data_IF_328123803140
#
_entry.id   IF_328123803140
#
_cell.length_a   1.000
_cell.length_b   1.000
_cell.length_c   1.000
_cell.angle_alpha   90.00
_cell.angle_beta   90.00
_cell.angle_gamma   90.00
#
_symmetry.space_group_name_H-M   'P 1'
#
loop_
_entity.id
_entity.type
_entity.pdbx_description
1 polymer ?
#
# COMPACT_ATOMS: atom_id res chain seq x y z
N UNK A 1 -89.63 55.21 3.14
CA UNK A 1 -89.15 54.01 3.26
C UNK A 1 -88.05 54.47 1.76
N UNK A 2 -87.32 55.08 1.89
CA UNK A 2 -86.11 54.66 0.16
C UNK A 2 -85.03 54.29 0.66
N UNK A 3 -84.20 53.99 0.42
CA UNK A 3 -82.82 53.49 0.79
C UNK A 3 -81.59 54.87 -0.07
N UNK A 4 -80.60 55.01 1.19
CA UNK A 4 -79.52 55.39 0.07
C UNK A 4 -78.30 54.72 0.71
N UNK A 5 -77.97 53.50 0.07
CA UNK A 5 -77.17 52.50 0.61
C UNK A 5 -75.59 53.66 -0.12
N UNK A 6 -75.28 54.31 0.89
CA UNK A 6 -73.56 54.96 -0.08
C UNK A 6 -72.54 53.45 -0.08
N UNK A 7 -72.69 53.24 -1.17
CA UNK A 7 -71.63 52.05 -1.79
C UNK A 7 -70.24 52.78 -1.78
N UNK A 8 -69.09 52.42 -0.83
CA UNK A 8 -67.79 52.33 -1.15
C UNK A 8 -67.41 51.96 -2.21
N UNK A 9 -66.78 52.26 -3.11
CA UNK A 9 -66.37 51.61 -4.42
C UNK A 9 -64.77 51.77 -4.56
N UNK A 10 -63.98 52.57 -3.18
CA UNK A 10 -62.59 52.73 -3.07
C UNK A 10 -62.01 51.21 -2.84
N UNK A 11 -62.23 50.20 -2.29
CA UNK A 11 -61.44 49.11 -1.85
C UNK A 11 -61.29 48.40 -2.98
N UNK A 12 -61.73 47.87 -3.83
CA UNK A 12 -61.98 46.94 -4.86
C UNK A 12 -60.41 47.23 -5.45
N UNK A 13 -59.78 48.12 -5.70
CA UNK A 13 -58.70 48.49 -6.75
C UNK A 13 -57.68 48.26 -6.08
N UNK A 14 -57.71 48.50 -4.48
CA UNK A 14 -56.54 48.95 -3.60
C UNK A 14 -56.30 47.13 -3.39
N UNK A 15 -57.39 46.30 -3.13
CA UNK A 15 -57.17 44.99 -2.77
C UNK A 15 -56.96 44.05 -4.15
N UNK A 16 -56.84 44.38 -5.00
CA UNK A 16 -56.73 43.95 -6.59
C UNK A 16 -55.06 44.35 -6.68
N UNK A 17 -55.09 45.56 -6.42
CA UNK A 17 -52.92 46.08 -6.28
C UNK A 17 -52.11 45.79 -5.36
N UNK A 18 -52.98 45.03 -4.08
CA UNK A 18 -52.30 44.35 -2.79
C UNK A 18 -52.05 42.96 -3.00
N UNK A 19 -53.30 42.20 -3.48
CA UNK A 19 -52.78 40.95 -3.74
C UNK A 19 -51.52 40.70 -5.36
N UNK A 20 -51.56 41.45 -5.80
CA UNK A 20 -50.51 41.46 -7.19
C UNK A 20 -49.25 41.96 -6.84
N UNK A 21 -49.10 43.10 -5.60
CA UNK A 21 -47.89 43.39 -4.93
C UNK A 21 -47.51 41.64 -4.22
N UNK A 22 -48.58 40.85 -3.31
CA UNK A 22 -48.11 39.91 -2.54
C UNK A 22 -47.60 38.72 -3.51
N UNK A 23 -48.16 38.73 -4.52
CA UNK A 23 -47.65 37.52 -6.05
C UNK A 23 -46.73 37.98 -5.54
N UNK A 24 -46.12 39.32 -6.31
CA UNK A 24 -44.28 39.25 -6.95
C UNK A 24 -43.39 38.95 -5.73
N UNK A 25 -43.91 39.50 -4.52
CA UNK A 25 -43.23 39.01 -3.35
C UNK A 25 -42.72 37.63 -2.98
N UNK A 26 -44.32 36.91 -3.58
CA UNK A 26 -43.77 35.59 -3.24
C UNK A 26 -43.09 34.73 -4.28
N UNK A 27 -42.78 35.45 -5.68
CA UNK A 27 -42.57 35.01 -6.86
C UNK A 27 -40.62 35.45 -6.42
N UNK A 28 -40.69 36.54 -6.44
CA UNK A 28 -39.16 36.56 -6.01
C UNK A 28 -38.36 35.75 -5.04
N UNK A 29 -39.18 36.05 -3.51
CA UNK A 29 -38.99 34.61 -2.46
C UNK A 29 -38.66 33.10 -3.02
N UNK A 30 -39.90 33.01 -4.05
CA UNK A 30 -39.52 31.29 -4.48
C UNK A 30 -38.07 31.14 -5.54
N UNK A 31 -37.43 32.41 -6.49
CA UNK A 31 -36.57 32.53 -6.82
C UNK A 31 -35.43 32.38 -6.29
N UNK A 32 -35.34 33.27 -5.01
CA UNK A 32 -33.82 33.24 -4.35
C UNK A 32 -34.25 31.56 -3.84
N UNK A 33 -34.77 31.13 -3.09
CA UNK A 33 -34.75 30.15 -2.62
C UNK A 33 -34.38 28.76 -3.60
N UNK A 34 -35.03 28.74 -4.74
CA UNK A 34 -34.35 28.18 -5.97
C UNK A 34 -32.69 27.92 -5.98
N UNK A 35 -32.74 29.40 -6.30
CA UNK A 35 -31.51 29.65 -6.45
C UNK A 35 -30.42 29.25 -5.82
N UNK A 36 -30.58 29.47 -4.09
CA UNK A 36 -29.78 29.07 -3.40
C UNK A 36 -29.72 27.30 -3.20
N UNK A 37 -30.71 26.78 -3.74
CA UNK A 37 -31.22 24.98 -3.47
C UNK A 37 -30.38 24.72 -4.43
N UNK A 38 -30.33 25.35 -5.87
CA UNK A 38 -29.84 24.81 -7.12
C UNK A 38 -27.99 25.23 -6.58
N UNK A 39 -27.56 25.92 -5.71
CA UNK A 39 -26.02 26.45 -5.58
C UNK A 39 -25.99 25.19 -4.95
N UNK A 40 -26.55 24.36 -3.78
CA UNK A 40 -26.12 23.98 -2.56
C UNK A 40 -25.62 22.47 -3.63
N UNK A 41 -27.16 22.23 -4.18
CA UNK A 41 -27.14 20.74 -5.53
C UNK A 41 -25.95 20.88 -6.26
N UNK A 42 -25.25 21.90 -7.02
CA UNK A 42 -24.37 22.04 -7.48
C UNK A 42 -22.81 21.60 -6.92
N UNK A 43 -22.95 22.60 -6.06
CA UNK A 43 -21.91 22.06 -4.96
C UNK A 43 -21.73 20.31 -4.11
N UNK A 44 -22.70 19.65 -4.22
CA UNK A 44 -22.74 18.35 -4.06
C UNK A 44 -22.44 17.51 -4.47
N UNK A 45 -22.93 18.15 -5.69
CA UNK A 45 -22.47 17.43 -6.78
C UNK A 45 -21.18 17.35 -7.34
N UNK A 46 -20.24 18.47 -7.09
CA UNK A 46 -18.88 18.72 -7.82
C UNK A 46 -18.27 17.89 -6.43
N UNK A 47 -18.62 18.45 -4.99
CA UNK A 47 -17.99 17.20 -3.97
C UNK A 47 -17.68 15.86 -4.50
N UNK A 48 -19.15 15.50 -4.17
CA UNK A 48 -19.57 13.45 -5.08
C UNK A 48 -18.54 13.55 -6.70
N UNK A 49 -18.49 14.40 -7.18
CA UNK A 49 -17.80 13.94 -8.44
C UNK A 49 -16.24 13.66 -8.36
N UNK A 50 -15.44 14.57 -7.46
CA UNK A 50 -14.17 14.33 -7.04
C UNK A 50 -14.24 13.33 -6.20
N UNK A 51 -14.91 13.00 -5.76
CA UNK A 51 -14.58 11.72 -4.87
C UNK A 51 -14.90 10.76 -5.46
N UNK A 52 -16.29 10.48 -6.44
CA UNK A 52 -15.94 9.49 -7.52
C UNK A 52 -14.48 9.03 -8.31
N UNK A 53 -14.09 9.84 -8.84
CA UNK A 53 -12.89 10.33 -9.74
C UNK A 53 -11.43 9.65 -8.85
N UNK A 54 -11.52 10.45 -7.56
CA UNK A 54 -10.05 9.94 -6.36
C UNK A 54 -10.60 8.06 -6.40
N UNK A 55 -12.03 7.70 -5.62
CA UNK A 55 -12.25 5.99 -5.39
C UNK A 55 -12.53 5.57 -6.51
N UNK A 56 -12.23 6.15 -7.88
CA UNK A 56 -12.30 5.08 -9.20
C UNK A 56 -10.74 5.07 -9.54
N UNK A 57 -9.89 5.74 -9.58
CA UNK A 57 -8.28 6.35 -9.49
C UNK A 57 -7.84 4.87 -8.70
N UNK A 58 -8.37 5.04 -6.97
CA UNK A 58 -7.60 4.51 -6.13
C UNK A 58 -8.02 2.92 -6.54
N UNK A 59 -9.36 2.37 -7.04
CA UNK A 59 -9.60 1.29 -7.35
C UNK A 59 -9.45 0.53 -8.80
N UNK A 60 -8.62 1.31 -9.14
CA UNK A 60 -7.96 0.53 -10.65
C UNK A 60 -6.47 1.06 -10.16
N UNK A 61 -6.18 1.27 -9.80
CA UNK A 61 -4.69 1.07 -8.49
C UNK A 61 -4.50 0.04 -8.08
N UNK A 62 -5.48 -0.41 -7.15
CA UNK A 62 -5.72 -1.36 -5.94
C UNK A 62 -5.69 -2.49 -7.03
N UNK A 63 -6.57 -2.76 -8.07
CA UNK A 63 -6.11 -3.72 -9.40
C UNK A 63 -5.75 -3.96 -10.30
N UNK A 64 -4.64 -2.75 -10.76
CA UNK A 64 -4.19 -2.85 -11.63
C UNK A 64 -2.20 -3.03 -11.13
N UNK A 65 -2.30 -2.06 -9.88
CA UNK A 65 -1.00 -2.10 -9.86
C UNK A 65 -0.09 -3.40 -8.62
N UNK A 66 -0.60 -4.39 -9.68
CA UNK A 66 0.15 -5.51 -8.86
C UNK A 66 1.80 -5.81 -9.20
N UNK A 67 2.75 -6.19 -7.95
CA UNK A 67 3.63 -6.96 -8.36
C UNK A 67 3.82 -8.41 -9.08
N UNK A 68 4.78 -8.89 -9.46
CA UNK A 68 4.97 -9.81 -10.76
C UNK A 68 5.91 -10.48 -10.03
N UNK A 69 6.07 -11.44 -9.16
CA UNK A 69 7.68 -12.03 -8.76
C UNK A 69 7.72 -13.33 -10.12
N UNK A 70 9.39 -12.79 -10.19
CA UNK A 70 9.76 -13.47 -11.76
C UNK A 70 10.15 -14.63 -11.43
N UNK A 71 11.09 -14.59 -9.67
CA UNK A 71 11.90 -15.50 -9.25
C UNK A 71 11.97 -15.67 -7.51
N UNK A 72 11.56 -16.44 -6.92
CA UNK A 72 12.07 -16.75 -5.72
C UNK A 72 13.73 -17.57 -5.42
N UNK A 73 14.48 -16.73 -4.80
CA UNK A 73 15.77 -17.77 -4.33
C UNK A 73 16.03 -18.05 -3.16
N UNK A 74 16.14 -18.78 -2.64
CA UNK A 74 16.68 -19.30 -1.18
C UNK A 74 18.08 -19.54 -0.63
N UNK A 75 18.98 -18.88 -0.32
CA UNK A 75 20.47 -19.17 0.35
C UNK A 75 20.33 -20.05 1.47
N UNK A 76 21.30 -21.34 1.42
CA UNK A 76 21.16 -21.96 2.32
C UNK A 76 23.02 -22.33 2.96
N UNK A 77 23.10 -22.96 4.08
CA UNK A 77 24.33 -22.27 4.51
C UNK A 77 24.73 -22.00 5.86
N UNK A 78 25.52 -21.95 6.53
CA UNK A 78 25.94 -20.89 7.92
C UNK A 78 26.59 -19.00 7.37
N UNK A 79 25.84 -18.70 8.16
CA UNK A 79 26.65 -17.11 7.89
C UNK A 79 27.14 -16.60 9.48
N UNK A 80 28.13 -15.92 9.55
CA UNK A 80 28.97 -15.77 10.54
C UNK A 80 28.19 -14.85 11.27
N UNK A 81 27.16 -14.23 10.61
CA UNK A 81 26.26 -13.11 11.61
C UNK A 81 25.17 -13.00 11.74
N UNK A 82 24.54 -14.23 11.24
CA UNK A 82 22.68 -14.77 11.56
C UNK A 82 23.11 -16.23 12.17
N UNK A 83 22.36 -15.77 13.19
CA UNK A 83 22.25 -17.33 14.46
C UNK A 83 21.72 -17.96 14.00
N UNK A 84 21.69 -19.10 12.42
CA UNK A 84 20.72 -20.06 12.26
C UNK A 84 21.21 -21.19 13.02
N UNK A 85 20.48 -21.98 13.61
CA UNK A 85 20.37 -23.15 14.79
C UNK A 85 22.14 -23.36 14.45
N UNK A 86 22.81 -23.37 16.13
CA UNK A 86 23.89 -23.79 16.30
C UNK A 86 24.57 -24.85 15.63
N UNK A 87 24.00 -26.15 15.15
CA UNK A 87 23.80 -27.20 14.88
C UNK A 87 24.34 -27.54 13.63
N UNK A 88 25.59 -28.36 13.30
CA UNK A 88 26.13 -28.42 12.42
C UNK A 88 26.08 -29.04 11.00
N UNK A 89 24.53 -28.76 11.05
CA UNK A 89 23.74 -29.36 9.79
C UNK A 89 22.69 -28.70 9.52
N UNK A 90 23.16 -28.10 8.21
CA UNK A 90 23.51 -26.35 7.17
C UNK A 90 22.20 -26.70 6.23
N UNK A 91 21.24 -27.32 7.05
CA UNK A 91 19.79 -27.49 5.99
C UNK A 91 18.40 -26.39 7.04
N UNK A 92 19.05 -25.08 6.40
CA UNK A 92 18.02 -24.08 6.38
C UNK A 92 18.47 -23.16 6.01
N UNK A 93 17.67 -22.46 5.00
CA UNK A 93 17.38 -21.24 4.66
C UNK A 93 17.41 -20.21 5.65
N UNK A 94 18.38 -19.05 5.06
CA UNK A 94 18.40 -17.77 6.11
C UNK A 94 18.60 -16.33 5.20
N UNK A 95 18.30 -16.12 3.86
CA UNK A 95 17.76 -16.08 2.84
C UNK A 95 17.17 -16.01 1.72
N UNK A 96 16.00 -15.46 1.78
CA UNK A 96 14.83 -15.06 0.57
C UNK A 96 15.36 -14.20 -0.67
N UNK A 97 15.80 -14.40 -1.98
CA UNK A 97 15.28 -13.20 -2.62
C UNK A 97 14.70 -13.53 -3.70
N UNK A 98 13.54 -12.48 -3.73
CA UNK A 98 12.47 -11.88 -4.72
C UNK A 98 13.11 -10.81 -5.43
N UNK A 99 12.81 -11.92 -7.07
CA UNK A 99 12.98 -10.99 -7.69
C UNK A 99 11.57 -10.64 -8.33
N UNK A 100 11.46 -9.19 -8.13
CA UNK A 100 9.70 -8.50 -8.71
C UNK A 100 9.99 -7.64 -9.86
N UNK A 101 8.88 -7.55 -10.66
CA UNK A 101 8.72 -6.47 -11.81
C UNK A 101 7.31 -6.21 -10.85
N UNK A 102 6.65 -4.77 -11.80
CA UNK A 102 5.57 -4.36 -12.01
C UNK A 102 4.47 -5.00 -12.94
N UNK A 103 3.29 -5.28 -12.74
CA UNK A 103 2.79 -6.42 -13.51
C UNK A 103 2.23 -5.25 -14.52
N UNK A 104 1.78 -5.52 -15.98
CA UNK A 104 1.67 -4.81 -17.30
C UNK A 104 0.19 -4.45 -17.31
N UNK A 105 0.71 -2.65 -17.09
CA UNK A 105 -0.69 -1.50 -16.72
C UNK A 105 -0.75 -1.43 -15.19
N UNK A 106 0.21 -1.82 -14.83
CA UNK A 106 0.72 -1.19 -13.18
C UNK A 106 1.19 0.14 -13.35
N UNK A 107 0.71 1.56 -12.33
CA UNK A 107 1.48 2.42 -12.32
C UNK A 107 2.91 2.27 -12.23
N UNK A 108 3.31 3.43 -11.31
CA UNK A 108 4.74 3.38 -10.03
C UNK A 108 4.20 2.51 -8.93
N UNK A 109 5.28 1.57 -8.84
CA UNK A 109 4.79 1.19 -7.23
C UNK A 109 6.26 1.11 -6.64
N UNK A 110 5.89 2.11 -5.60
CA UNK A 110 7.18 2.06 -4.45
C UNK A 110 6.89 1.13 -3.25
N UNK A 111 8.05 0.40 -3.26
CA UNK A 111 8.52 -1.22 -2.47
C UNK A 111 8.74 -0.08 -0.84
N UNK A 112 9.36 1.28 -1.04
CA UNK A 112 8.98 1.69 0.52
C UNK A 112 7.60 1.80 1.01
N UNK A 113 6.72 1.85 0.53
CA UNK A 113 5.33 1.94 1.40
C UNK A 113 4.71 0.73 1.37
N UNK A 114 5.58 -0.66 0.88
CA UNK A 114 5.12 -2.31 0.65
C UNK A 114 4.80 -2.61 1.73
N UNK A 115 4.21 -3.60 2.29
CA UNK A 115 4.77 -4.72 3.80
C UNK A 115 4.53 -5.94 2.98
N UNK A 116 5.04 -6.52 3.61
CA UNK A 116 5.16 -8.04 3.65
C UNK A 116 5.16 -9.09 5.05
N UNK A 117 4.07 -9.58 4.73
CA UNK A 117 3.36 -10.61 5.31
C UNK A 117 4.03 -12.16 5.06
N UNK A 118 4.63 -12.89 6.36
CA UNK A 118 5.72 -13.76 6.38
C UNK A 118 4.91 -14.89 7.07
N UNK A 119 4.12 -15.67 6.68
CA UNK A 119 3.13 -16.68 7.19
C UNK A 119 4.44 -17.95 7.73
N UNK A 120 4.41 -18.70 8.37
CA UNK A 120 5.08 -20.22 8.72
C UNK A 120 4.28 -20.79 9.71
N UNK A 121 5.47 -20.97 11.02
CA UNK A 121 4.88 -21.80 12.04
C UNK A 121 4.14 -20.19 13.19
N UNK A 122 5.06 -19.43 12.82
CA UNK A 122 4.87 -17.77 13.28
C UNK A 122 4.33 -16.96 12.11
N UNK A 123 3.30 -15.83 12.64
CA UNK A 123 3.11 -14.90 11.60
C UNK A 123 4.09 -13.58 11.90
N UNK A 124 4.49 -12.97 11.01
CA UNK A 124 5.64 -11.64 11.30
C UNK A 124 5.54 -10.67 10.21
N UNK A 125 5.30 -9.71 10.23
CA UNK A 125 5.21 -8.28 9.52
C UNK A 125 6.35 -7.71 9.37
N UNK A 126 7.02 -7.52 7.93
CA UNK A 126 7.81 -7.19 7.39
C UNK A 126 7.79 -5.63 7.22
N UNK A 127 8.40 -4.67 6.87
CA UNK A 127 8.58 -3.62 6.71
C UNK A 127 10.00 -3.45 6.19
N UNK A 128 10.13 -1.66 4.63
CA UNK A 128 11.22 -1.85 3.98
C UNK A 128 12.16 -1.31 5.16
N UNK A 129 13.39 -1.68 4.71
CA UNK A 129 14.27 -0.82 5.45
C UNK A 129 15.34 -0.46 4.81
N UNK A 130 15.70 0.80 4.50
CA UNK A 130 16.88 1.13 3.03
C UNK A 130 18.60 0.82 3.92
N UNK A 131 19.09 0.10 2.82
CA UNK A 131 20.84 0.08 3.25
C UNK A 131 21.77 0.44 2.49
N UNK A 132 22.71 0.98 2.51
CA UNK A 132 23.86 1.95 2.07
C UNK A 132 24.27 0.74 0.82
N UNK A 133 24.11 -0.64 0.90
CA UNK A 133 24.73 -1.61 0.12
C UNK A 133 24.99 -2.98 0.33
N UNK A 134 25.12 -3.72 -0.71
CA UNK A 134 25.42 -5.23 -0.46
C UNK A 134 26.20 -5.96 -0.65
N UNK A 135 26.35 -7.04 0.11
CA UNK A 135 27.96 -7.75 -0.52
C UNK A 135 28.19 -8.88 -1.60
N UNK A 136 28.86 -9.36 -1.78
CA UNK A 136 29.16 -10.35 -2.92
C UNK A 136 28.10 -11.56 -2.70
N UNK A 137 27.61 -11.81 -1.88
CA UNK A 137 26.08 -12.66 -1.02
C UNK A 137 24.87 -11.96 -1.20
N UNK A 138 25.05 -10.99 -1.35
CA UNK A 138 23.78 -10.43 -1.51
C UNK A 138 22.84 -9.93 0.31
N UNK A 139 23.87 -9.87 0.87
CA UNK A 139 23.41 -9.54 2.06
C UNK A 139 23.57 -8.01 2.51
N UNK A 140 22.84 -7.29 2.95
CA UNK A 140 22.93 -5.93 3.46
C UNK A 140 24.51 -5.51 3.87
N UNK A 141 24.73 -4.41 3.76
CA UNK A 141 26.39 -4.13 4.20
C UNK A 141 26.22 -3.50 5.53
N UNK A 142 25.23 -3.15 6.10
CA UNK A 142 24.93 -2.30 6.92
C UNK A 142 23.63 -2.08 7.57
N UNK A 143 23.35 -2.33 8.80
CA UNK A 143 22.08 -2.49 9.15
C UNK A 143 22.13 -1.77 10.68
N UNK A 144 21.88 -0.44 10.51
CA UNK A 144 21.11 0.07 12.04
C UNK A 144 20.10 -0.04 12.74
N UNK A 145 20.27 -1.56 13.40
CA UNK A 145 19.05 -1.62 14.34
C UNK A 145 18.84 -1.21 15.56
N UNK A 146 18.09 -0.25 15.44
CA UNK A 146 17.89 0.38 16.71
C UNK A 146 16.77 -0.59 17.16
N UNK A 147 16.37 -0.48 18.39
CA UNK A 147 14.71 -1.28 19.01
C UNK A 147 13.98 -1.02 18.27
N UNK A 148 13.40 -2.22 17.98
CA UNK A 148 12.28 -2.05 17.20
C UNK A 148 12.59 -2.05 15.56
N UNK A 149 13.46 -2.33 15.22
CA UNK A 149 14.19 -2.49 14.11
C UNK A 149 13.61 -4.29 12.94
N UNK A 150 12.94 -5.03 14.28
CA UNK A 150 12.68 -6.33 13.63
C UNK A 150 12.05 -6.80 12.48
N UNK A 151 11.59 -7.57 11.97
CA UNK A 151 11.05 -8.11 11.07
C UNK A 151 11.29 -6.79 9.88
N UNK A 152 12.48 -7.33 9.02
CA UNK A 152 12.59 -5.51 7.91
C UNK A 152 12.99 -6.84 6.75
N UNK A 153 12.70 -5.98 5.80
CA UNK A 153 13.02 -6.20 3.93
C UNK A 153 14.07 -5.35 3.53
N UNK A 154 15.17 -5.45 2.66
CA UNK A 154 15.92 -4.70 2.06
C UNK A 154 15.48 -4.92 0.66
N UNK A 155 15.40 -4.06 -0.61
CA UNK A 155 15.38 -3.74 -2.05
C UNK A 155 16.57 -3.21 -2.25
N UNK A 156 17.11 -4.36 -3.51
CA UNK A 156 18.69 -4.40 -4.43
C UNK A 156 17.80 -4.02 -5.52
N UNK A 157 18.33 -3.13 -7.15
CA UNK A 157 18.26 -2.85 -7.94
C UNK A 157 18.90 -4.06 -8.68
N UNK A 158 18.33 -5.13 -9.60
CA UNK A 158 18.49 -5.64 -10.29
C UNK A 158 19.32 -5.39 -11.59
N UNK A 159 17.88 -4.34 -12.45
CA UNK A 159 17.90 -3.34 -13.37
C UNK A 159 16.66 -2.22 -12.99
N UNK A 160 17.70 -1.18 -13.46
CA UNK A 160 16.90 0.07 -12.89
C UNK A 160 17.58 0.84 -12.58
N UNK A 161 17.43 2.47 -12.37
CA UNK A 161 18.29 3.09 -11.85
C UNK A 161 17.53 3.19 -10.28
N UNK A 162 16.90 2.59 -9.82
CA UNK A 162 16.12 3.09 -8.59
C UNK A 162 16.50 1.46 -7.97
N UNK A 163 16.31 1.41 -6.75
CA UNK A 163 16.03 0.22 -6.26
C UNK A 163 15.00 -0.18 -4.78
N UNK A 164 13.65 1.03 -4.91
CA UNK A 164 12.76 0.89 -4.02
C UNK A 164 11.29 1.69 -4.62
N UNK A 165 11.88 2.11 -5.85
CA UNK A 165 10.68 1.89 -7.17
C UNK A 165 10.80 1.76 -8.59
N UNK A 166 9.70 1.07 -8.89
CA UNK A 166 9.59 0.36 -10.13
C UNK A 166 9.04 1.85 -10.93
N UNK A 167 9.48 2.13 -11.82
CA UNK A 167 8.81 3.36 -12.61
C UNK A 167 8.76 2.74 -14.07
N UNK A 168 9.98 2.33 -14.58
CA UNK A 168 9.74 1.62 -16.12
C UNK A 168 9.29 0.46 -15.74
N UNK A 169 8.52 -0.23 -17.22
CA UNK A 169 8.45 -1.62 -17.24
C UNK A 169 9.55 -2.46 -17.77
N UNK A 170 10.61 -2.27 -17.82
CA UNK A 170 11.90 -2.98 -17.88
C UNK A 170 12.69 -3.25 -16.34
N UNK A 171 12.19 -2.37 -15.39
CA UNK A 171 13.00 -2.51 -14.12
C UNK A 171 12.56 -3.80 -13.47
N UNK A 172 13.61 -4.15 -12.65
CA UNK A 172 13.44 -5.95 -11.96
C UNK A 172 14.25 -5.10 -10.59
N UNK A 173 13.71 -5.35 -9.10
CA UNK A 173 14.08 -4.65 -8.09
C UNK A 173 13.90 -6.09 -7.42
N UNK A 174 15.18 -6.93 -6.87
CA UNK A 174 15.01 -7.83 -5.77
C UNK A 174 14.40 -7.57 -4.05
N UNK A 175 13.66 -8.14 -3.80
CA UNK A 175 13.89 -7.59 -2.03
C UNK A 175 14.40 -8.93 -1.33
N UNK A 176 15.17 -8.79 -0.26
CA UNK A 176 16.15 -9.41 0.17
C UNK A 176 15.53 -9.28 1.31
N UNK A 177 14.75 -10.99 1.94
CA UNK A 177 14.41 -10.98 3.51
C UNK A 177 15.38 -11.89 4.07
N UNK A 178 15.88 -11.47 5.29
CA UNK A 178 17.05 -12.38 6.12
C UNK A 178 15.62 -12.85 7.45
N UNK A 179 16.30 -14.22 7.75
CA UNK A 179 15.48 -14.85 8.46
C UNK A 179 16.39 -15.28 9.17
N UNK A 180 16.23 -15.23 10.53
CA UNK A 180 16.80 -15.97 11.82
C UNK A 180 16.89 -14.87 12.23
N UNK A 181 17.79 -14.68 13.92
CA UNK A 181 18.44 -14.13 14.66
C UNK A 181 19.35 -13.09 13.78
N UNK A 182 19.80 -11.76 13.55
CA UNK A 182 20.81 -11.34 13.01
C UNK A 182 21.89 -10.82 14.30
N UNK A 183 22.83 -11.30 14.60
CA UNK A 183 23.01 -10.77 15.68
C UNK A 183 24.19 -9.65 15.60
N UNK A 184 24.31 -8.52 16.42
CA UNK A 184 25.09 -7.32 16.20
C UNK A 184 26.13 -7.80 15.71
N UNK A 185 27.03 -7.37 15.07
CA UNK A 185 28.44 -6.72 14.75
C UNK A 185 28.82 -5.70 14.78
N UNK A 186 30.13 -4.89 14.61
CA UNK A 186 30.63 -3.89 14.20
C UNK A 186 30.90 -4.05 12.91
N UNK A 187 30.46 -5.00 12.17
CA UNK A 187 30.56 -4.57 11.13
C UNK A 187 29.48 -5.04 9.89
N UNK A 188 28.44 -5.47 10.42
CA UNK A 188 27.28 -5.61 10.26
C UNK A 188 25.74 -5.14 10.55
N UNK A 189 25.56 -5.64 11.96
CA UNK A 189 24.33 -4.69 12.33
C UNK A 189 24.77 -4.47 13.67
N UNK A 190 24.19 -2.99 13.94
CA UNK A 190 24.58 -2.03 14.82
C UNK A 190 23.63 -1.93 15.51
N UNK A 191 24.44 -1.61 17.20
CA UNK A 191 23.28 -1.36 18.45
C UNK A 191 22.44 -2.29 18.93
N UNK A 192 21.78 -3.04 18.25
CA UNK A 192 21.03 -4.44 18.68
C UNK A 192 21.31 -5.72 17.72
N UNK A 193 20.69 -6.40 18.43
CA UNK A 193 20.21 -7.95 17.13
C UNK A 193 19.00 -7.50 16.88
N UNK A 194 18.99 -7.93 15.40
CA UNK A 194 17.74 -7.90 14.80
C UNK A 194 17.00 -9.42 14.72
N UNK A 195 16.14 -8.76 15.21
CA UNK A 195 14.61 -10.28 14.92
C UNK A 195 14.50 -10.82 13.77
N UNK A 196 14.43 -11.53 13.03
CA UNK A 196 13.85 -11.69 11.81
C UNK A 196 13.12 -12.85 12.23
N UNK A 197 11.91 -13.33 11.02
CA UNK A 197 11.28 -14.51 10.74
C UNK A 197 12.03 -15.58 10.65
N UNK A 198 11.19 -16.58 11.42
CA UNK A 198 12.31 -17.65 11.67
C UNK A 198 12.41 -18.52 10.41
N UNK A 199 13.68 -19.20 10.29
CA UNK A 199 14.24 -19.84 9.38
C UNK A 199 13.38 -21.05 8.29
N UNK A 200 13.52 -21.20 7.28
CA UNK A 200 12.74 -22.70 6.68
C UNK A 200 13.66 -23.43 6.54
N UNK A 201 13.19 -24.36 7.08
CA UNK A 201 13.87 -26.19 6.88
C UNK A 201 13.75 -26.59 5.66
N UNK A 202 14.42 -27.86 5.52
CA UNK A 202 14.18 -29.17 4.49
C UNK A 202 12.72 -29.00 4.15
N UNK A 203 11.50 -29.27 5.00
CA UNK A 203 10.72 -29.67 4.93
C UNK A 203 9.50 -28.70 5.08
N UNK A 204 9.99 -27.47 5.46
CA UNK A 204 9.05 -26.28 5.87
C UNK A 204 8.26 -25.81 4.39
N UNK A 205 6.98 -25.08 4.87
CA UNK A 205 6.64 -23.42 3.78
C UNK A 205 6.24 -23.03 4.68
N UNK A 206 6.32 -21.53 3.57
CA UNK A 206 6.35 -20.11 4.11
C UNK A 206 5.49 -19.48 3.01
N UNK A 207 4.37 -19.20 3.09
CA UNK A 207 3.36 -17.97 2.65
C UNK A 207 4.39 -16.31 2.65
N UNK A 208 4.20 -15.47 1.91
CA UNK A 208 4.44 -14.66 1.59
C UNK A 208 3.63 -13.87 1.08
N UNK A 209 2.70 -12.74 1.39
CA UNK A 209 1.25 -11.87 1.12
C UNK A 209 2.25 -10.59 0.91
N UNK A 210 2.66 -10.00 -0.02
CA UNK A 210 3.19 -8.52 -0.16
C UNK A 210 1.84 -7.83 -1.17
N UNK A 211 1.94 -7.27 0.26
CA UNK A 211 1.01 -5.31 -0.07
C UNK A 211 1.32 -4.24 -0.37
N UNK A 212 1.25 -3.98 -1.78
CA UNK A 212 1.95 -2.37 -1.89
C UNK A 212 1.06 -1.45 -1.78
N UNK A 213 1.61 -0.27 -1.99
CA UNK A 213 0.78 1.19 -1.02
C UNK A 213 -0.41 1.67 -1.69
N UNK A 214 -0.77 0.89 -2.85
CA UNK A 214 -2.23 1.08 -3.64
C UNK A 214 -3.36 0.14 -3.04
N UNK A 215 -2.58 -1.13 -2.12
CA UNK A 215 -3.34 -2.26 -1.37
C UNK A 215 -3.33 -3.22 -2.61
N UNK A 216 -2.64 -3.16 -3.55
CA UNK A 216 -3.28 -5.02 -4.35
C UNK A 216 -2.16 -5.69 -3.65
N UNK A 217 -2.34 -6.72 -3.80
CA UNK A 217 -1.76 -7.96 -2.97
C UNK A 217 -1.50 -9.37 -3.60
N UNK A 218 -0.34 -9.28 -3.26
CA UNK A 218 0.81 -10.51 -4.40
C UNK A 218 0.75 -11.97 -3.58
N UNK A 219 0.47 -13.03 -3.43
CA UNK A 219 0.62 -14.31 -3.05
C UNK A 219 1.47 -15.00 -3.29
N UNK A 220 2.97 -15.07 -2.56
CA UNK A 220 4.04 -16.21 -2.69
C UNK A 220 3.85 -17.63 -1.85
N UNK A 221 4.63 -18.65 -2.56
CA UNK A 221 4.68 -19.32 -1.36
C UNK A 221 5.96 -20.09 -1.50
N UNK A 222 6.82 -20.00 -1.01
CA UNK A 222 8.14 -20.59 -0.22
C UNK A 222 8.11 -21.81 -0.47
N UNK A 223 8.59 -23.00 -1.21
CA UNK A 223 8.57 -24.30 -0.70
C UNK A 223 9.82 -25.18 -1.11
N UNK A 224 11.10 -24.70 -0.63
CA UNK A 224 12.07 -25.68 -0.37
C UNK A 224 12.33 -27.10 -1.14
N UNK A 225 12.85 -27.36 -2.35
CA UNK A 225 13.11 -28.68 -2.30
C UNK A 225 13.27 -29.38 -1.30
N UNK A 226 12.88 -30.91 -1.22
CA UNK A 226 12.83 -31.89 -0.21
C UNK A 226 14.63 -32.50 0.34
N UNK A 227 15.50 -31.76 -0.47
CA UNK A 227 16.91 -32.34 -0.09
C UNK A 227 17.76 -30.79 -0.60
N UNK A 228 18.21 -29.84 0.57
CA UNK A 228 18.67 -29.04 0.34
C UNK A 228 20.61 -29.32 0.72
N UNK A 229 20.88 -30.47 -0.31
CA UNK A 229 22.15 -30.68 -1.12
C UNK A 229 23.33 -29.64 -1.18
N UNK A 230 24.35 -29.45 -0.09
CA UNK A 230 25.42 -28.10 -0.12
C UNK A 230 25.49 -27.04 -1.31
N UNK A 231 24.39 -26.84 -1.47
CA UNK A 231 24.16 -25.92 -2.26
C UNK A 231 23.85 -24.57 -2.05
N UNK A 232 24.78 -23.43 -2.24
CA UNK A 232 24.46 -22.20 -1.85
C UNK A 232 23.81 -21.51 -2.20
N UNK A 233 22.43 -21.75 -2.76
CA UNK A 233 21.10 -21.06 -3.75
C UNK A 233 20.30 -22.25 -4.41
N UNK A 234 19.03 -21.65 -3.71
CA UNK A 234 18.24 -23.14 -4.32
C UNK A 234 16.77 -22.33 -4.75
N UNK A 235 16.25 -22.38 -6.11
CA UNK A 235 15.08 -21.92 -6.42
C UNK A 235 13.63 -22.57 -5.88
N UNK A 236 12.82 -21.43 -5.28
CA UNK A 236 11.72 -21.47 -3.95
C UNK A 236 10.35 -21.27 -4.85
#
# INVERSE_FOLDING_TARGET
MDASLSVKTDDVSDQRGQVGIGTLIVFIAMVLVSAIAAGVLIDTAGSLQTQAEATGEESTAQVSDHLQVVSAAGETGRNDYIESIADSDADEIYRVGLRVKKSPGAGNIDLNSTIIEYADSDHSILTHYDTNGFDANGLPTEVNATNGSDNVFFTRSIKGDDNTVLDERGDEIEIVILLGTVTKSSDFVYDDDLEQPTPISDDGEAELTITTGSGAQTIEVLRPPHTLIEQKAVQL
#
